data_IF_340356718366
#
_entry.id   IF_340356718366
#
_cell.length_a   1.000
_cell.length_b   1.000
_cell.length_c   1.000
_cell.angle_alpha   90.00
_cell.angle_beta   90.00
_cell.angle_gamma   90.00
#
_symmetry.space_group_name_H-M   'P 1'
#
loop_
_entity.id
_entity.type
_entity.pdbx_description
1 polymer ?
#
# COMPACT_ATOMS: atom_id res chain seq x y z
N UNK A 1 29.24 -12.61 75.36
CA UNK A 1 28.47 -11.74 74.01
C UNK A 1 29.13 -10.16 74.21
N UNK A 2 29.48 -10.45 73.37
CA UNK A 2 30.38 -8.53 72.34
C UNK A 2 29.66 -7.63 71.98
N UNK A 3 28.85 -6.83 72.29
CA UNK A 3 27.97 -6.12 71.31
C UNK A 3 29.35 -4.73 70.94
N UNK A 4 29.35 -5.03 69.96
CA UNK A 4 30.22 -3.78 69.05
C UNK A 4 28.95 -2.61 69.27
N UNK A 5 29.26 -1.60 69.72
CA UNK A 5 28.94 -0.21 69.65
C UNK A 5 29.12 0.76 68.50
N UNK A 6 27.36 0.40 67.57
CA UNK A 6 27.60 0.94 66.45
C UNK A 6 27.78 2.41 66.71
N UNK A 7 28.70 2.66 65.63
CA UNK A 7 28.98 4.25 65.79
C UNK A 7 27.54 4.97 65.26
N UNK A 8 27.51 6.17 66.06
CA UNK A 8 25.92 6.99 65.72
C UNK A 8 26.67 7.79 64.61
N UNK A 9 25.86 7.39 63.49
CA UNK A 9 25.75 8.35 62.33
C UNK A 9 25.47 9.76 62.65
N UNK A 10 25.86 10.69 62.61
CA UNK A 10 26.08 11.83 62.96
C UNK A 10 24.73 12.41 62.01
N UNK A 11 24.29 12.92 62.44
CA UNK A 11 22.91 13.91 61.85
C UNK A 11 23.46 14.88 60.99
N UNK A 12 23.43 14.88 59.10
CA UNK A 12 24.29 15.85 58.80
C UNK A 12 23.70 17.45 59.30
N UNK A 13 24.59 18.35 59.58
CA UNK A 13 24.72 19.41 60.50
C UNK A 13 24.09 20.11 59.38
N UNK A 14 23.05 20.90 59.10
CA UNK A 14 22.09 21.44 58.21
C UNK A 14 22.70 23.09 58.16
N UNK A 15 23.53 23.59 57.23
CA UNK A 15 24.26 24.21 56.53
C UNK A 15 23.01 25.22 56.51
N UNK A 16 22.77 26.28 56.81
CA UNK A 16 22.01 27.69 56.82
C UNK A 16 22.34 28.19 55.46
N UNK A 17 21.49 28.06 54.42
CA UNK A 17 21.56 29.09 52.97
C UNK A 17 21.79 30.54 53.15
N UNK A 18 22.66 31.26 52.75
CA UNK A 18 22.21 32.70 52.57
C UNK A 18 21.05 32.84 51.11
N UNK A 19 20.69 33.87 51.62
CA UNK A 19 19.22 34.34 50.51
C UNK A 19 19.41 34.70 49.48
N UNK A 20 20.42 34.73 48.71
CA UNK A 20 21.26 34.85 47.37
C UNK A 20 21.39 33.29 47.50
N UNK A 21 21.44 32.30 47.72
CA UNK A 21 21.83 31.22 47.72
C UNK A 21 20.66 30.67 47.23
N UNK A 22 19.36 30.72 47.82
CA UNK A 22 18.26 30.27 48.43
C UNK A 22 17.50 30.88 47.15
N UNK A 23 17.89 32.56 46.38
CA UNK A 23 17.25 32.91 44.94
C UNK A 23 18.04 32.12 43.95
N UNK A 24 19.06 31.59 43.69
CA UNK A 24 19.61 31.22 42.99
C UNK A 24 19.62 29.60 42.77
N UNK A 25 19.05 28.94 43.63
CA UNK A 25 18.11 27.40 43.57
C UNK A 25 16.83 27.91 43.07
N UNK A 26 15.99 29.31 43.78
CA UNK A 26 14.66 28.70 43.24
C UNK A 26 14.86 29.58 41.38
N UNK A 27 15.42 30.58 41.15
CA UNK A 27 15.37 30.79 39.73
C UNK A 27 15.99 29.52 38.64
N UNK A 28 16.67 29.00 39.41
CA UNK A 28 17.23 27.42 38.28
C UNK A 28 16.30 26.30 38.47
N UNK A 29 15.26 26.58 39.39
CA UNK A 29 14.13 25.56 39.44
C UNK A 29 13.25 25.97 38.51
N UNK A 30 12.80 27.45 38.54
CA UNK A 30 12.17 28.08 37.55
C UNK A 30 12.41 27.93 36.31
N UNK A 31 13.29 27.90 36.00
CA UNK A 31 14.11 27.80 34.32
C UNK A 31 14.00 25.82 34.42
N UNK A 32 14.67 25.79 35.21
CA UNK A 32 14.35 24.28 34.72
C UNK A 32 13.03 23.71 34.40
N UNK A 33 12.04 24.21 34.94
CA UNK A 33 10.01 23.63 34.75
C UNK A 33 10.33 24.86 33.66
N UNK A 34 10.62 25.23 32.91
CA UNK A 34 10.20 26.34 31.94
C UNK A 34 10.80 25.67 30.79
N UNK A 35 12.08 25.39 30.72
CA UNK A 35 12.80 24.21 29.91
C UNK A 35 12.22 22.94 29.57
N UNK A 36 11.48 22.59 30.87
CA UNK A 36 10.94 21.02 30.65
C UNK A 36 9.22 21.05 30.06
N UNK A 37 8.89 22.25 30.36
CA UNK A 37 7.73 22.67 29.68
C UNK A 37 7.79 22.75 28.41
N UNK A 38 8.59 23.21 27.77
CA UNK A 38 8.72 23.49 26.48
C UNK A 38 9.27 22.53 25.28
N UNK A 39 10.70 21.76 26.42
CA UNK A 39 10.29 19.64 25.66
C UNK A 39 9.30 19.32 25.54
N UNK A 40 7.95 19.21 26.36
CA UNK A 40 6.76 18.59 26.42
C UNK A 40 6.35 19.26 25.28
N UNK A 41 6.10 20.57 24.89
CA UNK A 41 5.31 20.88 24.14
C UNK A 41 5.62 20.68 22.83
N UNK A 42 7.16 20.38 22.59
CA UNK A 42 7.94 20.09 21.60
C UNK A 42 7.99 18.35 21.09
N UNK A 43 7.71 17.84 22.02
CA UNK A 43 7.65 16.26 21.75
C UNK A 43 6.24 16.27 21.02
N UNK A 44 5.25 17.05 21.89
CA UNK A 44 3.87 16.77 21.78
C UNK A 44 3.44 16.91 20.32
N UNK A 45 4.51 17.68 20.00
CA UNK A 45 3.76 19.12 18.37
C UNK A 45 4.66 17.83 17.46
N UNK A 46 5.56 17.41 17.76
CA UNK A 46 6.40 16.33 16.89
C UNK A 46 5.84 14.69 16.83
N UNK A 47 5.31 14.22 17.80
CA UNK A 47 4.64 13.24 18.19
C UNK A 47 3.22 13.24 17.03
N UNK A 48 2.47 14.50 17.46
CA UNK A 48 1.69 14.66 16.75
C UNK A 48 1.60 14.91 15.02
N UNK A 49 2.47 15.75 14.84
CA UNK A 49 2.95 15.74 13.18
C UNK A 49 3.29 14.23 12.73
N UNK A 50 4.10 13.73 13.25
CA UNK A 50 4.16 12.00 13.32
C UNK A 50 3.08 10.87 12.57
N UNK A 51 2.17 10.95 13.57
CA UNK A 51 1.45 10.43 13.67
C UNK A 51 0.46 10.30 12.23
N UNK A 52 0.04 12.36 12.14
CA UNK A 52 -0.93 12.69 11.09
C UNK A 52 0.33 12.31 9.48
N UNK A 53 1.33 12.40 9.15
CA UNK A 53 2.21 12.12 8.36
C UNK A 53 1.71 10.67 8.29
N UNK A 54 1.94 9.42 8.88
CA UNK A 54 2.11 7.92 8.94
C UNK A 54 0.64 7.92 8.49
N UNK A 55 -0.69 8.43 9.35
CA UNK A 55 -2.07 7.96 8.60
C UNK A 55 -2.09 8.44 6.82
N UNK A 56 -1.43 9.71 6.49
CA UNK A 56 -1.54 10.22 5.32
C UNK A 56 -0.99 9.13 4.62
N UNK A 57 0.21 8.70 4.93
CA UNK A 57 0.57 7.66 4.43
C UNK A 57 -0.01 6.62 3.72
N UNK A 58 -0.86 6.17 4.80
CA UNK A 58 -1.51 4.57 5.13
C UNK A 58 -2.44 5.07 4.21
N UNK A 59 -3.18 5.79 3.85
CA UNK A 59 -4.48 6.32 3.33
C UNK A 59 -3.66 6.44 1.88
N UNK A 60 -2.43 7.08 1.46
CA UNK A 60 -2.11 6.99 0.40
C UNK A 60 -1.72 5.49 -0.08
N UNK A 61 -1.31 4.97 0.45
CA UNK A 61 -0.94 3.17 0.07
C UNK A 61 -1.72 2.68 -0.25
N UNK A 62 -3.34 2.94 0.61
CA UNK A 62 -4.36 2.47 0.57
C UNK A 62 -4.77 2.66 -0.85
N UNK A 63 -5.39 3.82 -0.83
CA UNK A 63 -5.79 4.43 -2.24
C UNK A 63 -4.87 3.63 -3.49
N UNK A 64 -3.42 3.75 -3.57
CA UNK A 64 -3.14 3.57 -4.22
C UNK A 64 -2.83 1.87 -5.20
N UNK A 65 -3.13 0.70 -3.75
CA UNK A 65 -3.88 -0.35 -3.95
C UNK A 65 -5.13 -0.80 -4.29
N UNK A 66 -6.13 0.35 -3.88
CA UNK A 66 -7.45 0.18 -4.52
C UNK A 66 -7.63 0.35 -5.77
N UNK A 67 -6.63 1.56 -6.45
CA UNK A 67 -6.90 1.85 -7.77
C UNK A 67 -5.98 0.74 -8.78
N UNK A 68 -5.35 0.08 -8.08
CA UNK A 68 -4.29 -1.21 -8.69
C UNK A 68 -5.27 -2.31 -9.03
N UNK A 69 -6.22 -2.26 -7.75
CA UNK A 69 -7.06 -3.82 -7.96
C UNK A 69 -8.34 -3.23 -9.23
N UNK A 70 -8.71 -2.24 -8.86
CA UNK A 70 -9.64 -1.46 -9.63
C UNK A 70 -9.39 -1.98 -11.48
N UNK A 71 -7.96 -1.25 -11.91
CA UNK A 71 -7.80 -1.25 -13.32
C UNK A 71 -7.40 -3.12 -13.49
N UNK A 72 -6.93 -3.64 -12.52
CA UNK A 72 -6.45 -5.11 -12.94
C UNK A 72 -7.70 -5.82 -12.75
N UNK A 73 -8.99 -5.68 -12.04
CA UNK A 73 -10.14 -5.96 -12.07
C UNK A 73 -10.99 -5.52 -14.16
N UNK A 74 -10.47 -4.43 -14.30
CA UNK A 74 -10.89 -4.26 -15.45
C UNK A 74 -10.29 -4.81 -16.21
N UNK A 75 -9.02 -4.91 -16.09
CA UNK A 75 -8.02 -6.01 -17.38
C UNK A 75 -8.48 -6.93 -17.12
N UNK A 76 -9.19 -7.53 -16.29
CA UNK A 76 -9.38 -8.76 -15.76
C UNK A 76 -10.72 -8.98 -17.24
N UNK A 77 -11.78 -8.39 -16.85
CA UNK A 77 -12.84 -7.96 -17.60
C UNK A 77 -12.95 -7.79 -18.66
N UNK A 78 -11.93 -6.72 -19.41
CA UNK A 78 -11.50 -6.82 -20.63
C UNK A 78 -11.42 -8.26 -21.45
N UNK A 79 -10.13 -9.43 -20.60
CA UNK A 79 -9.86 -10.23 -20.99
C UNK A 79 -10.96 -11.47 -21.06
N UNK A 80 -12.34 -11.15 -20.15
CA UNK A 80 -13.17 -12.02 -20.44
C UNK A 80 -14.60 -11.76 -21.11
N UNK A 81 -14.09 -10.64 -21.83
CA UNK A 81 -15.25 -10.06 -23.19
C UNK A 81 -14.32 -10.17 -24.30
N UNK A 82 -12.91 -9.97 -24.32
CA UNK A 82 -11.84 -9.94 -25.77
C UNK A 82 -10.66 -10.39 -25.35
N UNK A 83 -10.53 -11.17 -26.26
CA UNK A 83 -9.11 -12.06 -26.38
C UNK A 83 -8.33 -11.98 -27.17
N UNK A 84 -6.95 -11.59 -27.57
CA UNK A 84 -5.84 -11.91 -28.38
C UNK A 84 -5.27 -13.26 -28.51
N UNK A 85 -5.28 -13.91 -29.99
CA UNK A 85 -4.89 -15.36 -30.12
C UNK A 85 -3.71 -15.59 -29.36
N UNK A 86 -2.88 -14.64 -28.78
CA UNK A 86 -1.48 -15.32 -27.83
C UNK A 86 -2.14 -15.84 -26.54
N UNK A 87 -3.02 -14.72 -26.15
CA UNK A 87 -3.13 -15.07 -24.96
C UNK A 87 -4.23 -16.19 -24.97
N UNK A 88 -5.30 -16.30 -25.31
CA UNK A 88 -5.73 -17.96 -25.84
C UNK A 88 -4.86 -19.25 -26.06
N UNK A 89 -3.92 -19.02 -26.87
CA UNK A 89 -2.91 -20.03 -27.14
C UNK A 89 -2.13 -20.44 -25.70
N UNK A 90 -1.84 -19.25 -25.23
CA UNK A 90 -1.18 -19.71 -23.82
C UNK A 90 -1.89 -20.32 -22.78
N UNK A 91 -2.98 -20.06 -22.45
CA UNK A 91 -4.22 -20.39 -21.63
C UNK A 91 -4.72 -21.67 -22.15
N UNK A 92 -4.72 -21.90 -23.03
CA UNK A 92 -4.87 -23.50 -23.89
C UNK A 92 -3.64 -24.72 -23.97
N UNK A 93 -2.44 -23.97 -23.70
CA UNK A 93 -1.28 -24.85 -24.30
C UNK A 93 -1.67 -25.03 -25.95
N UNK A 94 -2.65 -24.93 -26.70
CA UNK A 94 -2.30 -24.91 -28.15
C UNK A 94 -2.24 -23.90 -28.76
N UNK A 95 -0.54 -23.85 -29.23
CA UNK A 95 -0.20 -22.78 -30.06
C UNK A 95 -0.06 -22.96 -31.72
N UNK A 96 -0.40 -22.42 -32.79
CA UNK A 96 -1.01 -22.44 -33.81
C UNK A 96 -2.06 -22.92 -34.16
N UNK A 97 -3.00 -23.67 -33.67
CA UNK A 97 -4.37 -23.68 -33.81
C UNK A 97 -5.23 -22.70 -34.51
N UNK A 98 -5.04 -21.38 -33.60
CA UNK A 98 -6.02 -20.42 -33.72
C UNK A 98 -5.52 -19.89 -35.38
N UNK A 99 -6.73 -18.91 -35.90
CA UNK A 99 -6.17 -18.16 -37.39
C UNK A 99 -7.21 -16.56 -36.70
N UNK A 100 -6.28 -15.64 -37.14
CA UNK A 100 -7.59 -14.52 -36.88
C UNK A 100 -8.14 -14.48 -38.23
N UNK A 101 -8.08 -14.99 -39.13
CA UNK A 101 -8.80 -14.87 -40.80
C UNK A 101 -10.10 -15.51 -40.23
N UNK A 102 -10.07 -16.31 -39.62
CA UNK A 102 -11.65 -16.92 -39.13
C UNK A 102 -12.50 -16.30 -38.08
N UNK A 103 -11.74 -15.72 -37.36
CA UNK A 103 -12.29 -14.60 -36.15
C UNK A 103 -12.79 -13.01 -36.88
N UNK A 104 -11.82 -12.93 -37.87
CA UNK A 104 -11.89 -11.87 -38.51
C UNK A 104 -13.48 -11.63 -39.24
N UNK A 105 -13.34 -13.08 -39.83
CA UNK A 105 -14.87 -13.51 -40.94
C UNK A 105 -15.88 -13.69 -40.36
N UNK A 106 -16.26 -14.11 -38.93
CA UNK A 106 -17.03 -13.77 -38.08
C UNK A 106 -17.52 -12.72 -37.58
N UNK A 107 -16.15 -12.47 -36.98
CA UNK A 107 -16.88 -10.56 -36.84
C UNK A 107 -17.51 -9.64 -37.94
N UNK A 108 -17.29 -10.06 -39.25
CA UNK A 108 -17.84 -9.22 -40.37
C UNK A 108 -19.11 -9.34 -40.58
N UNK A 109 -19.05 -11.18 -40.49
CA UNK A 109 -21.08 -11.81 -40.89
C UNK A 109 -21.58 -11.20 -39.58
N UNK A 110 -21.25 -10.98 -38.22
CA UNK A 110 -21.83 -10.70 -37.15
C UNK A 110 -22.12 -9.16 -36.97
N UNK A 111 -21.72 -8.37 -38.10
CA UNK A 111 -21.04 -6.96 -37.20
C UNK A 111 -20.85 -6.25 -36.36
N UNK A 112 -19.90 -7.11 -35.52
CA UNK A 112 -19.17 -7.05 -34.55
C UNK A 112 -17.64 -6.63 -34.80
N UNK A 113 -17.35 -5.72 -33.72
CA UNK A 113 -16.28 -4.78 -34.56
C UNK A 113 -14.84 -5.33 -32.97
N UNK A 114 -13.76 -5.60 -33.97
CA UNK A 114 -12.61 -5.78 -32.76
C UNK A 114 -12.10 -4.97 -32.24
N UNK A 115 -11.64 -5.05 -30.91
CA UNK A 115 -11.04 -3.96 -30.25
C UNK A 115 -9.28 -4.07 -30.07
N UNK A 116 -8.66 -3.11 -30.30
CA UNK A 116 -7.10 -3.41 -30.61
C UNK A 116 -6.63 -2.89 -29.06
N UNK A 117 -5.99 -3.61 -28.93
CA UNK A 117 -5.25 -3.77 -27.79
C UNK A 117 -3.66 -3.60 -27.74
N UNK A 118 -3.04 -2.79 -27.28
CA UNK A 118 -2.01 -2.71 -27.32
C UNK A 118 -0.65 -4.07 -26.91
N UNK A 119 0.23 -3.70 -27.61
CA UNK A 119 0.90 -5.20 -27.29
C UNK A 119 2.50 -4.75 -27.19
N UNK A 120 3.56 -5.03 -26.57
CA UNK A 120 4.80 -4.75 -25.91
C UNK A 120 6.00 -5.48 -27.43
N UNK A 121 5.19 -6.27 -27.78
CA UNK A 121 6.29 -7.51 -28.87
C UNK A 121 6.08 -6.42 -30.51
N UNK A 122 4.38 -6.55 -30.48
CA UNK A 122 3.87 -5.95 -31.22
C UNK A 122 3.18 -4.96 -31.90
N UNK A 123 3.51 -3.37 -31.27
CA UNK A 123 2.68 -2.38 -30.79
C UNK A 123 0.93 -2.22 -30.52
N UNK A 124 0.47 -2.70 -31.46
CA UNK A 124 -0.55 -3.26 -31.16
C UNK A 124 -1.82 -4.37 -31.60
N UNK A 125 -2.15 -5.60 -30.98
CA UNK A 125 -2.79 -6.66 -31.44
C UNK A 125 -4.48 -6.58 -31.48
N UNK A 126 -4.69 -7.20 -32.17
CA UNK A 126 -6.50 -7.55 -32.18
C UNK A 126 -6.92 -8.36 -31.50
N UNK A 127 -8.03 -7.96 -30.58
CA UNK A 127 -8.74 -8.61 -29.93
C UNK A 127 -10.13 -9.01 -30.12
N UNK A 128 -10.12 -10.50 -29.83
CA UNK A 128 -11.79 -10.86 -30.90
C UNK A 128 -13.03 -11.27 -29.83
N UNK A 129 -13.62 -10.89 -29.97
CA UNK A 129 -15.27 -10.89 -28.68
C UNK A 129 -15.18 -12.30 -28.36
N UNK A 130 -15.53 -12.38 -26.73
CA UNK A 130 -15.76 -13.96 -26.46
C UNK A 130 -16.99 -14.79 -27.21
N UNK A 131 -18.08 -13.85 -28.12
CA UNK A 131 -18.83 -14.82 -28.88
C UNK A 131 -18.22 -15.28 -30.33
N UNK A 132 -17.36 -14.61 -30.83
CA UNK A 132 -16.48 -15.20 -31.86
C UNK A 132 -15.79 -16.21 -31.23
N UNK A 133 -15.13 -16.32 -30.17
CA UNK A 133 -14.28 -17.34 -29.54
C UNK A 133 -15.21 -18.63 -29.68
N UNK A 134 -16.62 -18.46 -29.04
CA UNK A 134 -16.93 -19.69 -28.62
C UNK A 134 -17.90 -20.35 -29.99
N UNK A 135 -18.21 -19.57 -30.93
CA UNK A 135 -18.88 -20.09 -32.41
C UNK A 135 -17.97 -20.71 -33.27
N UNK A 136 -16.54 -19.74 -33.03
CA UNK A 136 -15.68 -20.83 -34.50
C UNK A 136 -15.02 -21.57 -33.59
N UNK A 137 -14.48 -21.39 -31.90
CA UNK A 137 -13.84 -22.49 -31.59
C UNK A 137 -14.13 -23.52 -30.36
N UNK A 138 -15.74 -22.76 -29.98
CA UNK A 138 -15.86 -23.55 -28.66
C UNK A 138 -16.18 -22.84 -27.35
N UNK A 139 -14.66 -22.28 -27.69
CA UNK A 139 -14.04 -21.39 -26.68
C UNK A 139 -14.72 -20.76 -25.86
N UNK A 140 -14.80 -21.10 -24.55
CA UNK A 140 -15.78 -19.96 -23.56
C UNK A 140 -14.60 -19.04 -23.24
N UNK A 141 -13.94 -17.53 -23.18
CA UNK A 141 -13.69 -16.74 -22.89
C UNK A 141 -13.81 -16.71 -20.96
N UNK A 142 -15.20 -16.72 -20.42
CA UNK A 142 -15.36 -16.66 -19.18
C UNK A 142 -15.13 -17.70 -18.27
N UNK A 143 -15.00 -19.12 -19.07
CA UNK A 143 -14.46 -20.03 -18.25
C UNK A 143 -13.22 -20.23 -18.64
N UNK A 144 -12.20 -19.48 -19.25
CA UNK A 144 -10.90 -19.65 -19.39
C UNK A 144 -9.90 -18.40 -18.55
N UNK A 145 -10.84 -17.55 -18.87
CA UNK A 145 -10.30 -16.10 -17.69
C UNK A 145 -11.10 -15.69 -16.75
N UNK A 146 -12.34 -16.17 -16.38
CA UNK A 146 -12.99 -15.55 -15.24
C UNK A 146 -12.73 -16.64 -14.27
N UNK A 147 -12.74 -15.81 -13.32
CA UNK A 147 -12.44 -16.50 -11.61
C UNK A 147 -13.03 -18.27 -11.38
N UNK A 148 -11.78 -18.82 -10.94
CA UNK A 148 -12.00 -19.62 -10.40
C UNK A 148 -12.83 -19.41 -8.69
N UNK A 149 -14.21 -19.24 -8.77
CA UNK A 149 -14.59 -19.21 -7.45
C UNK A 149 -13.95 -20.00 -5.98
#
# INVERSE_FOLDING_TARGET
FYFTQRDAIAAPVQRELSTMEILQIAMASEQGRLAAEERAKHAERTKSQISRKREASALGKLSAAKRRCRMLEEQLGESVKHATIIKVENATGRKGEFTYLLLRRWCKENGVLSESVPDERYGSVKSWPADAWLDVYGIDLKSLFGEKK
#
